data_IF_959802796979
#
_entry.id   IF_959802796979
#
_cell.length_a   1.000
_cell.length_b   1.000
_cell.length_c   1.000
_cell.angle_alpha   90.00
_cell.angle_beta   90.00
_cell.angle_gamma   90.00
#
_symmetry.space_group_name_H-M   'P 1'
#
loop_
_entity.id
_entity.type
_entity.pdbx_description
1 polymer ?
#
# COMPACT_ATOMS: atom_id res chain seq x y z
N UNK A 1 -9.26 -3.75 -13.12
CA UNK A 1 -9.38 -2.88 -14.08
C UNK A 1 -8.09 -2.02 -14.60
N UNK A 2 -8.32 -2.02 -15.98
CA UNK A 2 -6.99 -1.65 -17.06
C UNK A 2 -7.33 -0.09 -16.96
N UNK A 3 -6.13 0.50 -17.31
CA UNK A 3 -5.58 1.96 -17.46
C UNK A 3 -4.18 2.17 -17.81
N UNK A 4 -3.88 3.24 -18.97
CA UNK A 4 -3.05 3.61 -19.55
C UNK A 4 -2.13 5.26 -18.90
N UNK A 5 -0.99 4.82 -18.55
CA UNK A 5 -0.24 6.03 -18.35
C UNK A 5 1.11 6.01 -19.28
N UNK A 6 1.07 7.10 -19.61
CA UNK A 6 2.55 7.12 -20.29
C UNK A 6 2.63 6.00 -21.62
N UNK A 7 1.07 5.99 -22.40
CA UNK A 7 1.28 5.24 -23.22
C UNK A 7 1.30 3.55 -23.07
N UNK A 8 1.70 3.38 -22.05
CA UNK A 8 1.54 1.59 -21.47
C UNK A 8 0.41 1.31 -20.84
N UNK A 9 -0.16 0.29 -21.17
CA UNK A 9 -1.37 -0.21 -20.19
C UNK A 9 -0.67 -0.87 -19.17
N UNK A 10 -1.42 -0.89 -18.25
CA UNK A 10 -1.05 -0.97 -16.84
C UNK A 10 -2.85 -2.03 -16.14
N UNK A 11 -2.50 -3.26 -15.55
CA UNK A 11 -3.44 -3.50 -15.00
C UNK A 11 -3.80 -3.55 -13.55
N UNK A 12 -4.67 -3.02 -12.50
CA UNK A 12 -4.36 -2.72 -11.30
C UNK A 12 -5.43 -3.32 -10.79
N UNK A 13 -5.17 -4.66 -10.04
CA UNK A 13 -6.04 -5.35 -9.14
C UNK A 13 -6.53 -4.77 -8.02
N UNK A 14 -8.03 -4.54 -7.64
CA UNK A 14 -8.50 -4.00 -6.08
C UNK A 14 -8.57 -4.89 -5.36
N UNK A 15 -8.62 -6.24 -5.63
CA UNK A 15 -8.80 -7.45 -4.68
C UNK A 15 -9.83 -8.44 -5.12
N UNK A 16 -10.18 -9.76 -4.69
CA UNK A 16 -10.70 -11.10 -5.01
C UNK A 16 -11.94 -10.84 -3.99
N UNK A 17 -13.04 -11.02 -4.76
CA UNK A 17 -14.32 -11.01 -4.05
C UNK A 17 -14.18 -12.71 -3.22
N UNK A 18 -15.00 -12.92 -2.41
CA UNK A 18 -16.06 -11.78 -1.27
C UNK A 18 -15.13 -11.08 -0.09
N UNK A 19 -13.69 -11.53 -0.28
CA UNK A 19 -12.77 -10.15 0.79
C UNK A 19 -12.99 -8.80 1.03
N UNK A 20 -13.47 -8.34 -0.68
CA UNK A 20 -13.80 -6.83 -0.32
C UNK A 20 -14.99 -6.83 -1.34
N UNK A 21 -16.14 -6.46 -0.54
CA UNK A 21 -17.15 -5.95 -1.21
C UNK A 21 -17.37 -4.86 -2.53
N UNK A 22 -18.46 -4.87 -2.94
CA UNK A 22 -18.83 -4.11 -4.39
C UNK A 22 -18.40 -2.45 -4.08
N UNK A 23 -18.97 -2.46 -2.89
CA UNK A 23 -19.30 -0.72 -2.75
C UNK A 23 -17.39 -0.52 -2.48
N UNK A 24 -16.42 -1.03 -1.97
CA UNK A 24 -15.34 -0.76 -1.32
C UNK A 24 -14.66 -0.97 -3.02
N UNK A 25 -14.47 -2.17 -3.31
CA UNK A 25 -14.31 -1.97 -5.16
C UNK A 25 -15.17 -1.00 -5.73
N UNK A 26 -15.84 -0.22 -5.92
CA UNK A 26 -16.11 1.24 -6.55
C UNK A 26 -15.44 1.74 -5.71
N UNK A 27 -15.21 2.27 -4.44
CA UNK A 27 -14.34 3.67 -4.25
C UNK A 27 -13.29 3.83 -4.35
N UNK A 28 -12.38 2.32 -4.19
CA UNK A 28 -10.70 1.57 -4.51
C UNK A 28 -10.81 2.27 -6.12
N UNK A 29 -11.47 1.86 -7.29
CA UNK A 29 -11.66 2.37 -8.79
C UNK A 29 -11.65 3.55 -8.71
N UNK A 30 -12.40 4.83 -8.50
CA UNK A 30 -12.72 5.77 -8.25
C UNK A 30 -11.54 6.93 -7.66
N UNK A 31 -10.66 6.06 -6.59
CA UNK A 31 -9.41 6.42 -5.78
C UNK A 31 -8.37 6.99 -6.96
N UNK A 32 -8.34 5.40 -7.34
CA UNK A 32 -7.22 5.05 -8.11
C UNK A 32 -7.55 6.05 -9.68
N UNK A 33 -8.55 6.30 -10.10
CA UNK A 33 -8.97 7.31 -11.00
C UNK A 33 -8.36 8.64 -10.50
N UNK A 34 -8.83 9.16 -9.86
CA UNK A 34 -8.16 10.63 -8.76
C UNK A 34 -6.74 10.34 -9.21
N UNK A 35 -5.95 9.62 -8.26
CA UNK A 35 -4.60 9.34 -8.86
C UNK A 35 -3.90 9.43 -9.65
N UNK A 36 -4.72 8.98 -10.86
CA UNK A 36 -4.43 8.84 -12.15
C UNK A 36 -4.77 9.77 -12.97
N UNK A 37 -5.68 11.09 -12.39
CA UNK A 37 -5.68 12.56 -12.95
C UNK A 37 -4.59 13.53 -12.36
N UNK A 38 -4.09 13.03 -11.15
CA UNK A 38 -3.25 13.92 -10.60
C UNK A 38 -2.16 13.43 -11.05
N UNK A 39 -1.88 12.52 -11.86
CA UNK A 39 -0.36 12.03 -12.83
C UNK A 39 0.31 10.98 -11.62
N UNK A 40 -0.29 10.02 -10.76
CA UNK A 40 0.24 9.46 -9.93
C UNK A 40 -0.35 8.08 -9.82
N UNK A 41 1.09 6.96 -10.11
CA UNK A 41 0.40 5.87 -10.40
C UNK A 41 -0.08 5.22 -9.03
N UNK A 42 -1.40 4.22 -9.53
CA UNK A 42 -1.99 3.78 -8.35
C UNK A 42 -1.41 2.31 -7.71
N UNK A 43 -0.06 2.09 -8.44
CA UNK A 43 0.41 0.76 -7.90
C UNK A 43 1.45 1.59 -7.05
N UNK A 44 1.98 2.38 -7.11
CA UNK A 44 2.65 3.06 -6.58
C UNK A 44 2.17 3.67 -4.78
N UNK A 45 0.96 4.66 -5.66
CA UNK A 45 0.22 4.48 -4.05
C UNK A 45 -0.01 3.29 -2.91
N UNK A 46 -0.22 2.26 -3.64
CA UNK A 46 -0.77 1.02 -3.44
C UNK A 46 0.29 0.70 -2.18
N UNK A 47 1.55 0.96 -3.16
CA UNK A 47 2.97 0.49 -2.65
C UNK A 47 3.50 1.36 -1.61
N UNK A 48 2.93 2.51 -1.61
CA UNK A 48 3.58 3.44 -0.55
C UNK A 48 2.88 3.21 0.92
N UNK A 49 1.43 3.06 0.60
CA UNK A 49 0.26 2.54 1.42
C UNK A 49 0.69 0.89 2.33
N UNK A 50 1.27 0.28 1.74
CA UNK A 50 1.66 -0.96 2.28
C UNK A 50 3.08 -0.87 3.00
N UNK A 51 4.28 -0.05 2.36
CA UNK A 51 5.61 0.54 3.02
C UNK A 51 5.43 1.52 4.40
N UNK A 52 4.16 1.66 4.70
CA UNK A 52 3.83 2.99 5.78
C UNK A 52 3.41 2.13 6.34
N UNK A 53 2.26 1.12 6.51
CA UNK A 53 1.87 -0.42 7.10
C UNK A 53 3.10 -0.75 8.19
N UNK A 54 3.93 -1.49 7.17
CA UNK A 54 4.86 -1.98 7.70
C UNK A 54 5.90 -0.76 8.73
N UNK A 55 6.34 0.01 7.94
CA UNK A 55 7.11 0.78 9.00
C UNK A 55 6.33 1.36 10.04
N UNK A 56 5.03 1.52 10.53
CA UNK A 56 4.15 1.98 11.25
C UNK A 56 4.44 0.44 12.50
N UNK A 57 4.52 -0.80 11.78
CA UNK A 57 4.25 -1.94 12.70
C UNK A 57 6.30 -2.28 13.32
N UNK A 58 7.16 -1.82 12.63
CA UNK A 58 8.51 -1.78 12.53
C UNK A 58 9.12 -0.53 13.92
N UNK A 59 8.07 0.52 13.78
CA UNK A 59 7.95 1.59 14.81
C UNK A 59 7.47 1.45 15.95
N UNK A 60 6.81 0.10 15.95
CA UNK A 60 6.45 -0.12 17.63
C UNK A 60 6.99 -0.11 18.38
N UNK A 61 6.50 0.08 19.89
CA UNK A 61 7.73 0.03 21.18
C UNK A 61 7.99 -1.09 21.36
N UNK A 62 7.25 -2.74 21.12
CA UNK A 62 7.94 -3.81 21.24
C UNK A 62 9.24 -4.07 20.07
N UNK A 63 8.85 -3.78 19.08
CA UNK A 63 10.07 -3.31 17.62
C UNK A 63 11.28 -3.07 18.52
N UNK A 64 11.46 -1.48 18.74
CA UNK A 64 12.56 -0.96 19.17
C UNK A 64 13.07 -1.71 20.19
N UNK A 65 12.36 -2.09 21.94
CA UNK A 65 12.70 -2.76 22.84
C UNK A 65 13.29 -3.95 22.51
N UNK A 66 12.80 -4.60 21.80
CA UNK A 66 13.93 -6.38 21.28
C UNK A 66 14.91 -6.15 20.50
N UNK A 67 14.68 -4.64 19.75
CA UNK A 67 15.95 -4.60 19.00
C UNK A 67 17.07 -4.32 20.14
N UNK A 68 16.60 -2.91 20.76
CA UNK A 68 17.92 -2.12 21.83
C UNK A 68 18.51 -3.77 22.52
N UNK A 69 17.41 -4.27 23.31
CA UNK A 69 18.05 -5.47 23.91
C UNK A 69 18.77 -6.85 23.58
N UNK A 70 18.62 -6.74 22.41
CA UNK A 70 19.48 -7.60 21.08
C UNK A 70 20.87 -6.44 21.21
N UNK A 71 21.12 -5.91 20.68
CA UNK A 71 22.14 -4.59 20.49
C UNK A 71 23.15 -4.55 21.82
N UNK A 72 22.16 -4.36 23.17
CA UNK A 72 22.60 -4.47 24.52
C UNK A 72 23.31 -5.80 24.91
N UNK A 73 22.74 -6.49 24.56
CA UNK A 73 22.92 -8.61 25.38
C UNK A 73 24.74 -8.22 24.31
N UNK A 74 25.32 -7.84 23.65
CA UNK A 74 26.53 -8.15 23.49
C UNK A 74 27.66 -7.35 23.80
N UNK A 75 27.38 -6.42 24.64
CA UNK A 75 28.10 -5.18 25.20
C UNK A 75 28.36 -5.94 26.77
#
# INVERSE_FOLDING_TARGET
>A
MTFRITAKEKTFTIGKYPTISLVEARQAAENARRLLVSGQDPSEAKQQEKRERQAAALNTFESIARRWHTDNLHR
#
